data_IF_759402819784
#
_entry.id   IF_759402819784
#
_cell.length_a   1.000
_cell.length_b   1.000
_cell.length_c   1.000
_cell.angle_alpha   90.00
_cell.angle_beta   90.00
_cell.angle_gamma   90.00
#
_symmetry.space_group_name_H-M   'P 1'
#
loop_
_entity.id
_entity.type
_entity.pdbx_description
1 polymer ?
#
# COMPACT_ATOMS: atom_id res chain seq x y z
N UNK A 1 36.27 4.62 -6.89
CA UNK A 1 36.10 5.15 -5.78
C UNK A 1 34.59 6.63 -6.00
N UNK A 2 33.44 5.29 -5.77
CA UNK A 2 32.24 6.40 -5.96
C UNK A 2 31.91 5.60 -4.98
N UNK A 3 31.64 6.27 -3.49
CA UNK A 3 30.11 5.91 -2.32
C UNK A 3 29.23 6.59 -2.57
N UNK A 4 28.65 6.14 -4.08
CA UNK A 4 27.00 6.84 -4.28
C UNK A 4 25.93 6.36 -3.19
N UNK A 5 26.39 6.78 -2.28
CA UNK A 5 25.24 6.81 -1.17
C UNK A 5 23.45 7.10 -1.91
N UNK A 6 22.38 6.02 -1.35
CA UNK A 6 21.23 6.29 -2.04
C UNK A 6 20.69 7.50 -2.11
N UNK A 7 19.78 8.00 -3.68
CA UNK A 7 19.64 9.76 -3.48
C UNK A 7 18.86 9.84 -2.29
N UNK A 8 18.70 11.06 -2.24
CA UNK A 8 17.42 11.80 -1.54
C UNK A 8 15.79 10.93 -1.35
N UNK A 9 15.58 10.86 -2.42
CA UNK A 9 13.73 10.19 -2.92
C UNK A 9 14.16 8.97 -2.91
N UNK A 10 15.15 8.14 -3.53
CA UNK A 10 15.52 6.53 -3.09
C UNK A 10 15.14 6.37 -1.72
N UNK A 11 16.21 7.27 -0.48
CA UNK A 11 16.03 6.64 0.73
C UNK A 11 14.01 7.24 1.37
N UNK A 12 13.62 8.55 0.63
CA UNK A 12 12.58 8.33 1.38
C UNK A 12 11.29 7.46 1.09
N UNK A 13 11.38 7.01 -0.59
CA UNK A 13 10.95 6.07 -0.88
C UNK A 13 10.98 4.76 -0.10
N UNK A 14 11.65 3.56 0.05
CA UNK A 14 12.64 3.20 1.20
C UNK A 14 12.05 3.19 2.70
N UNK A 15 12.15 4.32 2.73
CA UNK A 15 11.35 4.63 4.72
C UNK A 15 9.78 4.31 4.40
N UNK A 16 9.22 4.89 3.44
CA UNK A 16 7.66 4.95 2.94
C UNK A 16 7.28 3.33 2.90
N UNK A 17 8.10 2.88 1.55
CA UNK A 17 7.91 1.32 1.48
C UNK A 17 7.78 0.67 2.88
N UNK A 18 8.23 0.65 3.98
CA UNK A 18 8.92 -0.26 5.35
C UNK A 18 8.00 0.40 6.16
N UNK A 19 7.53 1.39 6.01
CA UNK A 19 5.92 1.83 6.81
C UNK A 19 4.84 0.91 6.08
N UNK A 20 4.78 0.59 4.85
CA UNK A 20 3.80 0.20 3.66
C UNK A 20 4.01 -1.55 4.40
N UNK A 21 5.15 -1.82 4.56
CA UNK A 21 5.41 -3.78 5.45
C UNK A 21 5.23 -3.82 6.57
N UNK A 22 4.80 -2.62 7.02
CA UNK A 22 4.72 -2.92 9.00
C UNK A 22 3.37 -2.61 9.14
N UNK A 23 2.38 -2.41 8.34
CA UNK A 23 1.16 -1.38 7.95
C UNK A 23 -0.16 -2.27 9.07
N UNK A 24 -0.73 -1.88 9.77
CA UNK A 24 -1.18 -2.80 10.68
C UNK A 24 -3.07 -2.33 10.15
N UNK A 25 -2.84 -1.34 9.98
CA UNK A 25 -4.15 -0.52 9.46
C UNK A 25 -4.15 -0.17 8.22
N UNK A 26 -5.37 0.15 7.72
CA UNK A 26 -5.72 0.33 5.91
C UNK A 26 -6.19 1.79 6.29
N UNK A 27 -6.10 3.23 5.90
CA UNK A 27 -6.65 4.27 5.59
C UNK A 27 -5.95 4.79 4.88
N UNK A 28 -7.10 5.41 3.44
CA UNK A 28 -6.66 6.34 2.46
C UNK A 28 -6.85 8.02 2.48
N UNK A 29 -7.25 8.38 3.93
CA UNK A 29 -7.37 9.69 4.35
C UNK A 29 -7.99 9.87 6.04
N UNK A 30 -7.75 10.98 6.57
CA UNK A 30 -7.91 10.95 7.92
C UNK A 30 -8.46 10.22 8.70
N UNK A 31 -8.11 9.75 10.03
CA UNK A 31 -9.28 9.57 10.46
C UNK A 31 -9.50 9.94 12.03
N UNK A 32 -10.64 9.56 12.34
CA UNK A 32 -10.95 9.73 13.47
C UNK A 32 -11.88 11.11 13.05
N UNK A 33 -12.18 12.16 14.43
CA UNK A 33 -12.73 12.88 14.60
C UNK A 33 -11.91 14.60 14.14
N UNK A 34 -10.65 14.27 14.55
CA UNK A 34 -9.95 15.38 13.92
C UNK A 34 -9.27 15.25 12.61
N UNK A 35 -9.50 14.30 11.85
CA UNK A 35 -9.08 13.73 10.58
C UNK A 35 -7.89 13.80 10.78
N UNK A 36 -6.98 12.94 11.83
CA UNK A 36 -5.56 12.84 11.60
C UNK A 36 -4.62 12.06 10.74
N UNK A 37 -4.07 12.21 9.98
CA UNK A 37 -3.53 11.28 9.05
C UNK A 37 -2.72 10.10 9.90
N UNK A 38 -2.90 8.69 9.40
CA UNK A 38 -1.75 8.12 9.83
C UNK A 38 -0.31 8.50 9.56
N UNK A 39 0.76 7.65 9.61
CA UNK A 39 1.82 7.58 9.11
C UNK A 39 2.21 6.41 8.06
N UNK A 40 1.21 5.42 7.92
CA UNK A 40 0.89 4.48 7.26
C UNK A 40 0.28 5.66 5.76
N UNK A 41 -0.72 6.56 6.32
CA UNK A 41 -1.15 6.92 5.26
C UNK A 41 -0.49 8.16 4.48
N UNK A 42 0.13 8.41 5.28
CA UNK A 42 1.31 10.04 4.48
C UNK A 42 2.64 8.74 3.69
N UNK A 43 2.66 7.87 4.46
CA UNK A 43 3.93 6.74 3.58
C UNK A 43 3.13 6.61 2.10
N UNK A 44 2.03 6.11 2.32
CA UNK A 44 0.95 5.98 0.83
C UNK A 44 1.34 6.75 -0.14
N UNK A 45 1.06 7.75 0.65
CA UNK A 45 0.89 9.82 -0.74
C UNK A 45 2.39 9.64 -0.97
N UNK A 46 3.42 9.45 -0.11
CA UNK A 46 4.68 10.11 -0.43
C UNK A 46 5.30 8.76 -2.18
N UNK A 47 5.04 7.58 -1.78
CA UNK A 47 5.37 6.80 -2.81
C UNK A 47 3.90 7.25 -3.76
N UNK A 48 2.76 7.60 -3.69
CA UNK A 48 2.41 8.29 -4.89
C UNK A 48 3.06 9.14 -5.71
N UNK A 49 3.41 10.10 -4.71
CA UNK A 49 3.82 11.32 -5.33
C UNK A 49 5.20 10.85 -6.02
N UNK A 50 5.98 10.15 -5.27
CA UNK A 50 7.24 9.42 -6.59
C UNK A 50 6.56 9.10 -7.70
N UNK A 51 5.26 8.01 -7.74
CA UNK A 51 5.05 7.25 -8.89
C UNK A 51 4.72 8.06 -10.27
N UNK A 52 4.79 9.72 -10.38
CA UNK A 52 4.65 9.94 -11.58
C UNK A 52 6.62 10.54 -12.28
N UNK A 53 7.43 10.30 -11.09
CA UNK A 53 8.64 10.75 -11.02
C UNK A 53 9.48 9.13 -11.60
N UNK A 54 9.55 8.12 -10.69
CA UNK A 54 9.99 6.85 -10.78
C UNK A 54 9.14 5.79 -10.97
N UNK A 55 8.33 5.44 -11.91
CA UNK A 55 7.47 4.47 -11.97
C UNK A 55 8.07 2.86 -11.65
N UNK A 56 9.51 2.87 -12.11
CA UNK A 56 9.94 1.33 -12.33
C UNK A 56 10.37 1.09 -10.66
N UNK A 57 10.98 2.14 -10.62
CA UNK A 57 11.20 1.70 -9.09
C UNK A 57 10.23 1.64 -8.11
N UNK A 58 8.89 2.25 -8.20
CA UNK A 58 8.12 2.05 -7.08
C UNK A 58 7.23 1.08 -7.44
N UNK A 59 7.39 0.45 -8.54
CA UNK A 59 6.57 -1.28 -9.35
C UNK A 59 7.74 -2.04 -8.23
N UNK A 60 9.00 -1.64 -8.60
CA UNK A 60 9.82 -2.65 -8.07
C UNK A 60 9.77 -2.90 -6.32
N UNK A 61 9.22 -2.22 -5.48
CA UNK A 61 9.28 -1.65 -4.31
C UNK A 61 7.30 -2.42 -3.50
N UNK A 62 6.98 -2.11 -4.42
CA UNK A 62 5.44 -2.45 -4.35
C UNK A 62 5.71 -4.18 -4.60
N UNK A 63 6.17 -4.83 -5.44
CA UNK A 63 5.91 -6.36 -5.52
C UNK A 63 7.08 -6.81 -4.37
N UNK A 64 8.13 -5.76 -3.63
CA UNK A 64 8.55 -6.56 -2.62
C UNK A 64 7.30 -6.16 -0.94
N UNK A 65 6.59 -5.45 -1.23
CA UNK A 65 5.18 -5.08 -0.13
C UNK A 65 4.30 -6.35 -0.34
N UNK A 66 4.07 -6.43 -1.59
CA UNK A 66 2.78 -7.70 -1.89
C UNK A 66 3.58 -9.07 -1.92
N UNK A 67 4.78 -8.96 -1.42
CA UNK A 67 5.14 -10.73 -1.04
C UNK A 67 5.62 -10.64 0.61
N UNK A 68 6.35 -9.64 0.99
CA UNK A 68 6.53 -9.76 2.07
C UNK A 68 5.93 -8.43 3.69
N UNK A 69 4.85 -7.89 2.75
CA UNK A 69 4.30 -6.67 3.69
C UNK A 69 3.29 -7.54 4.32
N UNK A 70 2.61 -6.82 5.44
CA UNK A 70 1.64 -7.34 6.09
C UNK A 70 -0.17 -7.23 5.04
N UNK A 71 -0.78 -7.81 5.62
CA UNK A 71 -2.11 -7.25 5.14
C UNK A 71 -2.77 -6.57 4.72
N UNK A 72 -2.64 -4.92 5.33
CA UNK A 72 -2.70 -3.93 5.37
C UNK A 72 -1.95 -3.55 4.40
N UNK A 73 -0.80 -3.30 4.42
CA UNK A 73 0.62 -3.27 4.03
C UNK A 73 0.65 -3.66 2.30
N UNK A 74 -0.04 -4.78 2.22
CA UNK A 74 -0.56 -5.99 0.49
C UNK A 74 -1.79 -5.39 0.02
N UNK A 75 -2.84 -4.77 0.90
CA UNK A 75 -3.98 -4.00 0.26
C UNK A 75 -3.29 -2.47 -0.23
N UNK A 76 -2.34 -1.58 0.52
CA UNK A 76 -1.87 -0.78 -0.02
C UNK A 76 -1.33 -0.50 -1.46
N UNK A 77 -0.44 -1.61 -1.24
CA UNK A 77 0.27 -1.83 -2.62
C UNK A 77 -0.18 -2.76 -3.92
N UNK A 78 -1.11 -3.23 -3.79
CA UNK A 78 -2.17 -3.52 -5.05
C UNK A 78 -2.88 -2.36 -5.16
N UNK A 79 -3.59 -1.25 -4.12
CA UNK A 79 -4.19 -0.44 -4.55
C UNK A 79 -3.50 0.56 -5.39
N UNK A 80 -2.05 1.09 -4.74
CA UNK A 80 -1.07 2.10 -5.72
C UNK A 80 -0.18 1.11 -7.05
N UNK A 81 -0.44 -0.43 -7.26
CA UNK A 81 -0.79 -1.32 -8.36
C UNK A 81 -1.48 -0.44 -9.99
N UNK A 82 -2.72 -0.47 -9.15
CA UNK A 82 -4.07 -0.15 -10.17
C UNK A 82 -3.29 1.11 -10.95
N UNK A 83 -2.76 1.92 -10.54
CA UNK A 83 -2.18 3.40 -11.28
C UNK A 83 -1.22 2.57 -11.80
N UNK A 84 -0.31 1.78 -11.96
CA UNK A 84 1.19 1.61 -12.65
C UNK A 84 0.53 1.12 -13.55
N UNK A 85 0.19 -0.57 -13.24
CA UNK A 85 -0.61 -1.85 -14.17
C UNK A 85 -1.62 -2.35 -13.76
N UNK A 86 -3.04 -1.18 -14.36
CA UNK A 86 -4.43 -2.26 -13.84
C UNK A 86 -4.34 -4.00 -13.91
N UNK A 87 -3.60 -4.61 -15.30
CA UNK A 87 -3.54 -5.92 -15.45
C UNK A 87 -2.83 -6.69 -13.95
N UNK A 88 -1.86 -6.01 -13.86
CA UNK A 88 -1.12 -6.98 -12.74
C UNK A 88 -1.85 -6.67 -11.19
N UNK A 89 -2.10 -5.27 -11.15
CA UNK A 89 -3.17 -4.90 -9.75
C UNK A 89 -4.46 -5.93 -9.72
N UNK A 90 -4.96 -6.36 -10.74
CA UNK A 90 -5.78 -7.34 -10.91
C UNK A 90 -5.40 -8.75 -10.16
N UNK A 91 -4.22 -8.77 -11.18
CA UNK A 91 -3.57 -10.39 -10.74
C UNK A 91 -3.17 -10.64 -8.95
N UNK A 92 -2.85 -9.01 -8.51
CA UNK A 92 -2.56 -9.17 -7.19
C UNK A 92 -3.65 -9.72 -6.60
N UNK A 93 -4.54 -8.35 -6.54
CA UNK A 93 -5.94 -9.07 -5.93
C UNK A 93 -6.11 -10.72 -5.79
N UNK A 94 -5.95 -10.80 -7.13
CA UNK A 94 -6.53 -12.41 -7.16
C UNK A 94 -6.07 -13.20 -6.77
N UNK A 95 -4.52 -13.45 -6.25
CA UNK A 95 -3.61 -14.07 -5.67
C UNK A 95 -4.16 -13.41 -3.86
N UNK A 96 -4.95 -12.48 -3.40
CA UNK A 96 -5.08 -12.13 -2.18
C UNK A 96 -6.12 -12.86 -1.84
N UNK A 97 -7.52 -13.27 -2.61
CA UNK A 97 -8.71 -13.49 -2.34
C UNK A 97 -8.69 -14.52 -1.70
N UNK A 98 -7.22 -15.61 -1.21
CA UNK A 98 -7.88 -16.72 0.15
C UNK A 98 -6.96 -17.04 0.86
N UNK A 99 -6.71 -15.21 1.16
CA UNK A 99 -6.05 -15.25 2.81
C UNK A 99 -6.91 -14.79 3.44
N UNK A 100 -6.67 -15.46 4.86
CA UNK A 100 -7.52 -15.38 5.93
C UNK A 100 -7.19 -14.51 6.97
N UNK A 101 -5.96 -13.80 6.65
CA UNK A 101 -5.82 -12.48 7.74
C UNK A 101 -6.26 -11.69 7.86
N UNK A 102 -6.85 -11.31 8.82
CA UNK A 102 -7.65 -9.90 8.87
C UNK A 102 -6.48 -8.77 9.73
N UNK A 103 -7.05 -7.34 9.36
CA UNK A 103 -6.63 -6.53 9.44
C UNK A 103 -7.48 -4.90 9.89
N UNK A 104 -6.87 -4.27 10.21
CA UNK A 104 -7.85 -3.02 10.83
C UNK A 104 -8.11 -1.73 9.25
N UNK A 105 -9.43 -1.74 8.93
CA UNK A 105 -9.74 -0.93 8.10
C UNK A 105 -10.56 0.78 8.84
N UNK A 106 -10.22 1.65 7.82
CA UNK A 106 -10.79 2.93 8.42
C UNK A 106 -10.95 3.50 7.13
N UNK A 107 -12.76 4.08 6.99
CA UNK A 107 -13.33 4.99 6.33
C UNK A 107 -13.63 6.10 6.93
N UNK A 108 -12.94 6.50 6.90
CA UNK A 108 -12.71 8.16 7.49
C UNK A 108 -13.38 8.03 9.14
N UNK A 109 -14.78 7.89 10.18
CA UNK A 109 -14.61 7.88 11.07
C UNK A 109 -14.92 6.63 11.43
N UNK A 110 -15.28 5.61 10.26
CA UNK A 110 -16.06 4.14 10.61
C UNK A 110 -14.29 3.22 10.79
N UNK A 111 -14.16 2.93 12.10
CA UNK A 111 -13.45 1.48 12.06
C UNK A 111 -13.96 0.39 11.73
N UNK A 112 -13.72 -0.93 10.90
CA UNK A 112 -13.82 -1.55 10.61
C UNK A 112 -12.92 -2.55 10.54
N UNK A 113 -13.49 -4.43 10.44
CA UNK A 113 -12.12 -5.06 10.34
C UNK A 113 -12.43 -5.98 9.61
N UNK A 114 -11.56 -6.92 8.76
CA UNK A 114 -12.34 -7.84 7.23
C UNK A 114 -10.89 -8.33 7.30
N UNK A 115 -11.10 -9.66 6.32
CA UNK A 115 -10.09 -10.13 5.87
C UNK A 115 -9.38 -9.98 4.99
N UNK A 116 -7.89 -10.50 4.53
CA UNK A 116 -7.23 -9.78 3.08
C UNK A 116 -8.21 -10.23 1.78
N UNK A 117 -8.69 -11.10 1.98
CA UNK A 117 -9.46 -12.50 1.17
C UNK A 117 -10.58 -11.19 0.90
N UNK A 118 -11.38 -11.26 1.63
CA UNK A 118 -12.41 -9.98 1.80
C UNK A 118 -12.64 -8.65 1.03
N UNK A 119 -11.87 -8.23 1.46
CA UNK A 119 -11.07 -6.80 1.12
C UNK A 119 -10.69 -6.92 -0.28
N UNK A 120 -9.94 -8.23 -1.13
CA UNK A 120 -9.36 -8.27 -2.17
C UNK A 120 -10.90 -8.91 -3.10
N UNK A 121 -11.57 -9.79 -2.38
CA UNK A 121 -12.82 -9.73 -3.40
C UNK A 121 -13.92 -8.70 -3.44
N UNK A 122 -13.96 -7.67 -2.69
CA UNK A 122 -14.79 -6.57 -2.81
C UNK A 122 -14.10 -5.86 -4.16
N UNK A 123 -12.30 -5.62 -3.79
CA UNK A 123 -11.88 -4.45 -5.11
C UNK A 123 -12.09 -4.97 -6.38
N UNK A 124 -12.14 -6.37 -6.50
CA UNK A 124 -12.61 -7.04 -7.38
C UNK A 124 -13.68 -6.84 -8.46
N UNK A 125 -14.91 -6.69 -7.56
CA UNK A 125 -15.91 -6.37 -7.90
C UNK A 125 -16.37 -4.95 -8.27
N UNK A 126 -15.47 -4.21 -7.64
CA UNK A 126 -15.66 -2.80 -7.58
C UNK A 126 -14.88 -2.27 -9.12
N UNK A 127 -13.98 -3.35 -9.63
CA UNK A 127 -13.25 -2.70 -10.98
C UNK A 127 -13.66 -3.48 -12.08
#
# INVERSE_FOLDING_TARGET
MFGIGKQKWERELDSAVDELVAADTLAFGGVGFAGTLLPVTEAYQRIEATLDDHPEEVRRQLDRVLADGSPAGRAYAATLLERIDPTAARAAWTSLRDDPTEFTTFVGCVMGRTTLGDYAAERLAAA
#
